data_IF_810102895270
#
_entry.id   IF_810102895270
#
_cell.length_a   1.000
_cell.length_b   1.000
_cell.length_c   1.000
_cell.angle_alpha   90.00
_cell.angle_beta   90.00
_cell.angle_gamma   90.00
#
_symmetry.space_group_name_H-M   'P 1'
#
loop_
_entity.id
_entity.type
_entity.pdbx_description
1 polymer ?
#
# COMPACT_ATOMS: atom_id res chain seq x y z
N UNK A 1 4.33 -1.24 7.02
CA UNK A 1 3.41 -2.21 6.73
C UNK A 1 3.15 -3.37 8.22
N UNK A 2 2.24 -4.46 8.64
CA UNK A 2 2.29 -4.89 9.93
C UNK A 2 3.30 -5.41 10.66
N UNK A 3 3.92 -6.15 10.02
CA UNK A 3 5.00 -7.08 10.47
C UNK A 3 6.24 -6.02 9.95
N UNK A 4 7.18 -5.73 11.20
CA UNK A 4 8.75 -5.14 11.03
C UNK A 4 9.31 -5.65 9.88
N UNK A 5 9.73 -7.04 9.70
CA UNK A 5 10.24 -7.70 8.61
C UNK A 5 9.66 -7.62 6.97
N UNK A 6 8.29 -7.77 6.85
CA UNK A 6 8.01 -6.91 5.62
C UNK A 6 7.94 -5.37 5.53
N UNK A 7 8.37 -4.42 6.39
CA UNK A 7 8.47 -3.01 6.34
C UNK A 7 10.15 -3.23 5.84
N UNK A 8 10.69 -4.03 6.38
CA UNK A 8 12.32 -3.77 5.93
C UNK A 8 12.54 -4.78 4.78
N UNK A 9 12.02 -5.27 4.04
CA UNK A 9 12.44 -6.18 2.68
C UNK A 9 11.10 -6.12 1.89
N UNK A 10 10.08 -4.73 1.66
CA UNK A 10 9.46 -4.48 0.79
C UNK A 10 9.90 -3.13 -0.18
N UNK A 11 9.79 -3.77 -1.09
CA UNK A 11 10.51 -3.06 -2.68
C UNK A 11 9.72 -2.25 -3.42
N UNK A 12 10.05 -1.50 -4.46
CA UNK A 12 9.06 -1.03 -5.90
C UNK A 12 8.51 -2.18 -6.43
N UNK A 13 9.07 -3.54 -6.42
CA UNK A 13 8.17 -4.61 -7.37
C UNK A 13 7.31 -4.79 -6.31
N UNK A 14 7.20 -4.92 -5.38
CA UNK A 14 5.83 -5.45 -4.32
C UNK A 14 4.70 -4.34 -4.37
N UNK A 15 5.12 -2.98 -4.74
CA UNK A 15 3.95 -2.30 -4.63
C UNK A 15 3.15 -2.30 -6.14
N UNK A 16 3.64 -2.75 -7.13
CA UNK A 16 3.32 -3.39 -8.72
C UNK A 16 2.66 -4.68 -8.88
N UNK A 17 3.21 -5.46 -7.66
CA UNK A 17 3.14 -6.94 -7.92
C UNK A 17 1.85 -7.46 -7.06
N UNK A 18 0.98 -6.61 -6.41
CA UNK A 18 -0.18 -7.11 -6.09
C UNK A 18 0.03 -8.55 -4.77
N UNK A 19 1.78 -8.50 -4.20
CA UNK A 19 1.84 -9.58 -3.49
C UNK A 19 2.60 -9.37 -2.17
N UNK A 20 1.41 -8.41 -1.98
CA UNK A 20 2.08 -7.73 -0.10
C UNK A 20 1.67 -8.52 0.96
N UNK A 21 0.68 -9.46 0.93
CA UNK A 21 0.28 -10.18 1.94
C UNK A 21 -0.75 -9.31 2.39
N UNK A 22 -1.32 -7.95 2.23
CA UNK A 22 -2.65 -7.39 2.34
C UNK A 22 -3.89 -8.58 1.59
N UNK A 23 -4.94 -7.98 2.19
CA UNK A 23 -6.04 -8.60 1.58
C UNK A 23 -7.16 -8.15 0.38
N UNK A 24 -7.72 -8.51 -0.54
CA UNK A 24 -8.16 -7.97 -1.38
C UNK A 24 -8.74 -6.71 -0.81
N UNK A 25 -8.45 -5.72 -1.64
CA UNK A 25 -9.15 -4.15 -1.43
C UNK A 25 -9.26 -3.50 0.43
N UNK A 26 -7.74 -4.24 0.60
CA UNK A 26 -7.14 -3.76 2.30
C UNK A 26 -7.27 -2.17 1.77
N UNK A 27 -8.40 -1.26 2.99
CA UNK A 27 -8.05 -0.17 2.98
C UNK A 27 -8.82 0.82 1.19
N UNK A 28 -9.42 0.19 0.33
CA UNK A 28 -10.14 0.96 -0.24
C UNK A 28 -10.65 1.73 -0.02
N UNK A 29 -11.39 2.01 1.50
CA UNK A 29 -12.17 2.38 2.22
C UNK A 29 -11.57 4.27 2.32
N UNK A 30 -10.10 4.36 2.32
CA UNK A 30 -9.22 5.49 2.91
C UNK A 30 -9.61 6.74 1.42
N UNK A 31 -9.89 5.65 0.23
CA UNK A 31 -9.90 6.39 -1.23
C UNK A 31 -11.31 6.45 -1.68
N UNK A 32 -11.93 5.45 -1.40
CA UNK A 32 -13.18 5.39 -1.83
C UNK A 32 -14.31 5.28 -1.16
N UNK A 33 -15.66 6.00 -1.61
CA UNK A 33 -15.61 6.94 -2.22
C UNK A 33 -15.47 8.32 -2.44
N UNK A 34 -14.95 9.46 -2.80
CA UNK A 34 -14.20 10.20 -2.77
C UNK A 34 -14.63 11.31 -2.04
N UNK A 35 -15.81 11.22 -0.87
CA UNK A 35 -16.11 11.94 0.32
C UNK A 35 -15.46 11.54 1.34
N UNK A 36 -13.64 11.12 1.33
CA UNK A 36 -13.31 10.77 2.16
C UNK A 36 -12.10 11.88 2.67
N UNK A 37 -11.65 12.55 4.11
CA UNK A 37 -10.73 13.29 4.39
C UNK A 37 -9.20 12.46 4.26
N UNK A 38 -8.84 11.64 3.58
CA UNK A 38 -7.63 10.70 3.90
C UNK A 38 -6.41 11.33 3.06
N UNK A 39 -5.54 11.85 3.39
CA UNK A 39 -4.38 12.33 2.48
C UNK A 39 -3.72 11.09 2.49
N UNK A 40 -2.20 10.98 1.24
CA UNK A 40 -2.09 10.07 0.45
C UNK A 40 -0.75 9.34 1.95
N UNK A 41 -0.59 10.51 2.73
CA UNK A 41 0.46 10.50 4.18
C UNK A 41 -0.41 9.03 4.73
N UNK A 42 -1.45 10.05 5.37
CA UNK A 42 -2.42 8.87 5.92
C UNK A 42 -2.82 7.33 5.42
N UNK A 43 -2.63 7.05 3.62
CA UNK A 43 -2.92 6.02 3.64
C UNK A 43 -1.55 5.21 3.77
N UNK A 44 -0.52 5.43 3.79
CA UNK A 44 1.07 5.09 3.56
C UNK A 44 1.13 4.78 5.07
N UNK A 45 0.58 5.81 6.15
CA UNK A 45 0.91 5.54 7.07
C UNK A 45 0.27 4.18 7.92
N UNK A 46 -1.40 3.95 7.48
CA UNK A 46 -2.43 3.27 7.96
C UNK A 46 -2.32 1.86 7.31
N UNK A 47 -1.24 1.66 6.45
CA UNK A 47 -0.87 0.23 5.82
C UNK A 47 0.21 -0.61 7.03
N UNK A 48 0.19 0.47 8.47
CA UNK A 48 1.08 -0.67 9.08
C UNK A 48 -0.11 -1.42 10.13
N UNK A 49 -1.78 -1.01 10.06
CA UNK A 49 -2.66 -1.83 10.96
C UNK A 49 -3.05 -2.78 10.14
N UNK A 50 -3.61 -2.52 8.88
CA UNK A 50 -3.98 -3.97 8.27
C UNK A 50 -3.34 -5.23 8.62
N UNK A 51 -4.08 -6.17 9.21
CA UNK A 51 -3.06 -7.82 9.81
C UNK A 51 -3.27 -8.29 8.06
N UNK A 52 -2.11 -9.00 7.69
CA UNK A 52 -2.13 -9.28 6.81
C UNK A 52 -2.66 -10.88 6.41
N UNK A 53 -3.58 -11.15 5.49
CA UNK A 53 -4.24 -11.70 5.04
C UNK A 53 -3.57 -13.36 4.50
N UNK A 54 -2.47 -13.38 3.67
CA UNK A 54 -1.39 -14.11 3.26
C UNK A 54 0.29 -13.94 3.95
N UNK A 55 1.29 -14.82 3.53
CA UNK A 55 2.14 -14.38 3.75
C UNK A 55 2.88 -13.27 2.74
N UNK A 56 3.80 -12.82 3.11
CA UNK A 56 4.49 -11.33 1.99
C UNK A 56 5.23 -12.46 0.48
N UNK A 57 4.88 -12.31 -0.26
CA UNK A 57 5.20 -12.93 -1.78
C UNK A 57 4.70 -13.88 -1.76
N UNK A 58 3.51 -14.45 -0.59
CA UNK A 58 3.32 -16.13 -1.44
C UNK A 58 1.86 -16.13 -2.02
N UNK A 59 0.91 -15.22 -1.79
CA UNK A 59 -0.22 -14.96 -3.16
C UNK A 59 -0.61 -13.85 -3.06
N UNK A 60 -0.91 -13.82 -4.53
CA UNK A 60 -1.60 -12.32 -5.40
C UNK A 60 -2.84 -12.12 -4.92
N UNK A 61 -3.14 -10.90 -4.38
CA UNK A 61 -4.41 -10.21 -3.90
C UNK A 61 -4.26 -8.34 -4.48
N UNK A 62 -5.08 -8.25 -4.66
CA UNK A 62 -5.27 -7.43 -5.39
C UNK A 62 -5.44 -6.02 -4.42
N UNK A 63 -4.98 -4.69 -4.38
CA UNK A 63 -4.57 -4.14 -3.67
C UNK A 63 -4.00 -2.36 -4.04
N UNK A 64 -5.63 -1.74 -4.08
CA UNK A 64 -5.29 0.11 -4.83
C UNK A 64 -4.34 0.63 -4.11
N UNK A 65 -4.07 0.86 -3.02
CA UNK A 65 -3.36 1.78 -1.58
C UNK A 65 -1.87 1.36 -2.43
N UNK A 66 -1.30 -0.11 -2.97
CA UNK A 66 -0.35 0.08 -3.08
C UNK A 66 0.02 0.98 -4.21
N UNK A 67 -0.23 1.15 -5.16
CA UNK A 67 -0.12 2.14 -6.08
C UNK A 67 -0.60 3.74 -5.64
N UNK A 68 -0.77 3.89 -4.79
CA UNK A 68 -1.00 5.11 -4.23
C UNK A 68 0.35 5.67 -3.53
N UNK A 69 0.64 4.56 -2.85
CA UNK A 69 2.56 5.08 -2.32
C UNK A 69 3.74 4.85 -3.73
N UNK A 70 3.27 3.70 -4.47
CA UNK A 70 3.82 3.97 -6.02
C UNK A 70 3.86 5.84 -6.96
N UNK A 71 2.62 6.18 -6.73
CA UNK A 71 2.83 7.50 -7.37
C UNK A 71 3.26 8.40 -6.11
N UNK A 72 3.37 8.34 -4.93
CA UNK A 72 3.95 9.38 -3.97
C UNK A 72 5.28 9.33 -4.10
N UNK A 73 5.92 8.12 -4.39
CA UNK A 73 7.02 7.68 -4.62
C UNK A 73 7.85 8.30 -5.83
N UNK A 74 6.89 8.30 -7.00
CA UNK A 74 7.35 9.30 -8.22
C UNK A 74 7.13 10.25 -8.12
N UNK A 75 6.54 10.75 -7.36
CA UNK A 75 6.53 12.42 -6.98
C UNK A 75 7.86 13.00 -5.92
N UNK A 76 8.28 12.22 -5.03
CA UNK A 76 9.22 12.25 -4.61
C UNK A 76 10.64 12.67 -5.00
N UNK A 77 10.15 11.25 -5.91
CA UNK A 77 11.77 11.28 -6.82
C UNK A 77 11.93 12.40 -8.34
N UNK A 78 10.85 12.07 -8.53
CA UNK A 78 10.81 13.52 -9.61
C UNK A 78 10.83 14.86 -9.70
N UNK A 79 10.19 15.56 -8.07
CA UNK A 79 9.64 16.87 -8.28
C UNK A 79 8.75 17.22 -8.91
N UNK A 80 7.79 16.04 -9.45
CA UNK A 80 6.82 16.67 -10.35
C UNK A 80 5.67 15.74 -9.65
N UNK A 81 4.18 17.01 -9.87
CA UNK A 81 3.33 15.86 -9.51
C UNK A 81 2.76 14.42 -10.62
#
# INVERSE_FOLDING_TARGET
MYDPYVTAEFTVRDLLCHRSGLGLGAGDLMFFPDSTDFTVKDVIHNLRYFKPMSSFRSKYDYDNNLYIVAGEMVTRISGQP
#
